data_IF_964705251648
#
_entry.id   IF_964705251648
#
_cell.length_a   1.000
_cell.length_b   1.000
_cell.length_c   1.000
_cell.angle_alpha   90.00
_cell.angle_beta   90.00
_cell.angle_gamma   90.00
#
_symmetry.space_group_name_H-M   'P 1'
#
loop_
_entity.id
_entity.type
_entity.pdbx_description
1 polymer ?
#
# COMPACT_ATOMS: atom_id res chain seq x y z
N UNK A 1 -4.90 30.21 -23.08
CA UNK A 1 -4.79 28.97 -22.49
C UNK A 1 -3.86 28.91 -21.32
N UNK A 2 -4.79 28.19 -20.43
CA UNK A 2 -3.83 27.74 -19.00
C UNK A 2 -2.92 26.84 -19.60
N UNK A 3 -1.71 27.28 -18.98
CA UNK A 3 -0.63 26.27 -18.82
C UNK A 3 -0.72 24.60 -18.52
N UNK A 4 -1.10 23.80 -19.18
CA UNK A 4 -1.31 22.70 -18.29
C UNK A 4 -0.07 22.12 -17.24
N UNK A 5 -0.74 21.82 -16.38
CA UNK A 5 0.10 21.20 -14.54
C UNK A 5 1.19 20.36 -15.16
N UNK A 6 2.66 20.54 -15.08
CA UNK A 6 3.11 19.45 -15.40
C UNK A 6 3.41 18.34 -14.04
N UNK A 7 2.79 17.14 -14.68
CA UNK A 7 2.71 15.88 -13.99
C UNK A 7 3.79 15.49 -13.36
N UNK A 8 5.09 15.78 -14.15
CA UNK A 8 6.24 14.93 -14.47
C UNK A 8 7.12 16.52 -13.67
N UNK A 9 7.87 16.61 -13.32
CA UNK A 9 9.21 17.23 -13.01
C UNK A 9 10.23 16.58 -13.85
N UNK A 10 10.53 16.96 -15.04
CA UNK A 10 11.51 16.52 -16.14
C UNK A 10 12.65 17.29 -16.02
N UNK A 11 13.59 17.35 -14.73
CA UNK A 11 14.31 17.44 -14.42
C UNK A 11 15.21 16.80 -14.03
N UNK A 12 16.44 16.77 -14.27
CA UNK A 12 17.68 15.53 -14.25
C UNK A 12 17.52 14.95 -12.73
N UNK A 13 17.05 13.53 -12.43
CA UNK A 13 17.19 13.05 -11.23
C UNK A 13 18.11 13.23 -10.68
N UNK A 14 19.69 13.02 -11.01
CA UNK A 14 21.13 13.14 -10.92
C UNK A 14 21.44 14.24 -10.11
N UNK A 15 20.41 15.38 -10.71
CA UNK A 15 21.21 17.02 -9.76
C UNK A 15 20.08 17.26 -9.20
N UNK A 16 18.86 16.95 -9.31
CA UNK A 16 17.37 17.58 -8.92
C UNK A 16 17.50 17.44 -7.71
N UNK A 17 17.31 18.35 -6.65
CA UNK A 17 16.73 18.51 -5.06
C UNK A 17 16.43 16.83 -4.84
N UNK A 18 16.84 16.00 -3.97
CA UNK A 18 15.54 14.50 -4.03
C UNK A 18 14.18 14.50 -3.04
N UNK A 19 13.52 13.86 -3.88
CA UNK A 19 11.92 13.83 -3.88
C UNK A 19 11.74 12.67 -3.39
N UNK A 20 12.64 12.08 -2.50
CA UNK A 20 12.27 10.67 -2.12
C UNK A 20 12.40 11.09 -0.46
N UNK A 21 12.04 10.09 0.59
CA UNK A 21 11.96 10.56 2.14
C UNK A 21 12.17 8.63 3.00
N UNK A 22 13.22 9.25 3.55
CA UNK A 22 13.62 7.51 3.94
C UNK A 22 13.84 7.65 5.51
N UNK A 23 12.97 6.46 6.17
CA UNK A 23 13.08 6.43 7.31
C UNK A 23 13.61 4.82 7.70
N UNK A 24 14.18 4.68 8.18
CA UNK A 24 14.81 3.64 8.95
C UNK A 24 14.26 3.32 10.32
N UNK A 25 14.22 2.14 10.19
CA UNK A 25 13.30 1.26 11.15
C UNK A 25 14.18 -0.43 12.07
N UNK A 26 13.74 -0.91 12.68
CA UNK A 26 14.30 -2.38 12.76
C UNK A 26 13.02 -3.23 12.84
N UNK A 27 13.17 -4.46 12.79
CA UNK A 27 12.52 -5.86 12.34
C UNK A 27 11.64 -5.95 13.70
N UNK A 28 10.20 -6.13 13.97
CA UNK A 28 9.88 -5.92 15.15
C UNK A 28 9.43 -8.08 15.35
N UNK A 29 7.89 -7.89 15.87
CA UNK A 29 7.18 -8.81 15.98
C UNK A 29 7.04 -9.57 14.80
N UNK A 30 7.24 -11.06 14.84
CA UNK A 30 6.72 -11.64 13.14
C UNK A 30 5.53 -12.89 13.61
N UNK A 31 4.22 -12.17 12.84
CA UNK A 31 3.23 -12.88 13.24
C UNK A 31 3.10 -13.94 11.87
N UNK A 32 2.38 -15.05 12.50
CA UNK A 32 2.30 -16.69 11.39
C UNK A 32 0.94 -16.42 11.31
N UNK A 33 0.07 -16.00 10.04
CA UNK A 33 -1.37 -15.85 10.41
C UNK A 33 -1.86 -17.31 9.41
N UNK A 34 -2.76 -17.69 10.07
CA UNK A 34 -3.87 -18.56 9.02
C UNK A 34 -5.36 -18.05 8.75
N UNK A 35 -5.61 -17.73 7.55
CA UNK A 35 -7.02 -17.49 7.29
C UNK A 35 -8.05 -18.25 7.18
N UNK A 36 -9.08 -18.26 7.24
CA UNK A 36 -10.04 -19.76 6.98
C UNK A 36 -10.68 -18.87 5.43
N UNK A 37 -11.20 -20.80 4.84
CA UNK A 37 -12.25 -20.49 4.10
C UNK A 37 -13.19 -19.48 3.88
N UNK A 38 -13.45 -18.94 3.17
CA UNK A 38 -14.44 -17.86 3.29
C UNK A 38 -14.11 -15.85 3.71
N UNK A 39 -12.58 -15.89 4.70
CA UNK A 39 -12.26 -14.77 4.71
C UNK A 39 -11.57 -13.80 3.13
N UNK A 40 -12.12 -13.22 3.71
CA UNK A 40 -11.36 -11.68 2.88
C UNK A 40 -10.22 -11.75 3.41
N UNK A 41 -9.20 -11.43 1.56
CA UNK A 41 -8.03 -11.50 1.85
C UNK A 41 -7.60 -9.86 2.40
N UNK A 42 -7.93 -9.07 2.21
CA UNK A 42 -8.02 -7.78 2.40
C UNK A 42 -8.81 -7.14 3.37
N UNK A 43 -9.57 -7.89 4.03
CA UNK A 43 -10.46 -6.84 4.92
C UNK A 43 -9.99 -7.74 6.11
N UNK A 44 -10.19 -9.26 6.00
CA UNK A 44 -9.35 -9.95 7.03
C UNK A 44 -7.63 -9.82 7.66
N UNK A 45 -7.11 -9.21 6.61
CA UNK A 45 -5.65 -8.56 6.52
C UNK A 45 -5.52 -7.24 7.79
N UNK A 46 -6.38 -6.88 7.40
CA UNK A 46 -6.77 -5.55 8.41
C UNK A 46 -7.47 -5.35 9.51
N UNK A 47 -8.41 -6.58 9.72
CA UNK A 47 -8.74 -7.04 11.21
C UNK A 47 -7.93 -7.42 12.47
N UNK A 48 -6.83 -8.70 11.20
CA UNK A 48 -5.76 -8.94 12.32
C UNK A 48 -4.61 -7.61 12.42
N UNK A 49 -4.56 -6.83 11.97
CA UNK A 49 -3.34 -5.78 11.71
C UNK A 49 -4.55 -5.10 13.31
N UNK A 50 -5.58 -4.43 13.45
CA UNK A 50 -6.65 -3.66 14.62
C UNK A 50 -6.33 -4.64 15.66
N UNK A 51 -6.76 -6.21 16.10
CA UNK A 51 -7.04 -6.84 16.54
C UNK A 51 -5.68 -6.96 17.61
N UNK A 52 -4.27 -7.02 16.46
CA UNK A 52 -2.78 -7.29 16.86
C UNK A 52 -2.20 -5.88 17.26
N UNK A 53 -2.65 -4.49 17.09
CA UNK A 53 -1.99 -3.63 17.24
C UNK A 53 -0.69 -3.07 16.05
N UNK A 54 -0.55 -3.90 15.07
CA UNK A 54 0.22 -3.70 14.54
C UNK A 54 -0.03 -1.85 13.59
N UNK A 55 0.45 -1.29 13.59
CA UNK A 55 0.66 0.14 13.05
C UNK A 55 1.77 0.18 11.67
N UNK A 56 2.66 -0.74 12.09
CA UNK A 56 3.97 -0.29 10.88
C UNK A 56 4.35 -2.06 10.35
N UNK A 57 4.47 -1.85 8.94
CA UNK A 57 4.94 -3.70 8.92
C UNK A 57 4.61 -3.90 7.20
N UNK A 58 5.67 -5.17 7.06
CA UNK A 58 6.19 -4.96 5.79
C UNK A 58 5.53 -6.75 6.04
N UNK A 59 4.64 -7.27 4.95
CA UNK A 59 4.14 -8.57 4.20
C UNK A 59 5.52 -9.27 3.83
N UNK A 60 6.01 -10.50 4.49
CA UNK A 60 7.37 -11.45 4.22
C UNK A 60 6.88 -12.10 2.95
N UNK A 61 5.92 -12.99 3.16
CA UNK A 61 4.95 -13.95 2.04
C UNK A 61 3.63 -14.01 2.69
N UNK A 62 2.83 -14.48 1.67
CA UNK A 62 1.59 -14.84 1.77
C UNK A 62 1.48 -16.00 0.30
N UNK A 63 0.28 -17.30 1.38
CA UNK A 63 0.39 -18.25 -0.25
C UNK A 63 -1.15 -18.40 0.47
N UNK A 64 -1.94 -18.91 -0.63
CA UNK A 64 -3.32 -19.29 -0.62
C UNK A 64 -4.06 -19.58 -1.37
N UNK A 65 -5.26 -20.43 -1.55
CA UNK A 65 -6.10 -20.71 -2.53
C UNK A 65 -7.54 -19.35 -2.53
N UNK A 66 -7.44 -19.11 -3.72
CA UNK A 66 -8.70 -18.31 -3.58
C UNK A 66 -10.27 -18.68 -4.32
N UNK A 67 -11.20 -18.54 -3.86
CA UNK A 67 -12.88 -19.04 -4.81
C UNK A 67 -12.21 -18.05 -5.95
N UNK A 68 -12.24 -16.36 -5.78
CA UNK A 68 -11.98 -15.48 -6.40
C UNK A 68 -11.37 -14.86 -6.12
N UNK A 69 -11.15 -13.78 -6.79
CA UNK A 69 -10.35 -12.47 -6.84
C UNK A 69 -11.22 -11.11 -7.17
N UNK A 70 -10.49 -9.94 -7.05
CA UNK A 70 -10.90 -8.31 -7.59
C UNK A 70 -9.86 -8.06 -7.77
N UNK A 71 -8.70 -7.61 -8.57
CA UNK A 71 -7.59 -6.81 -9.32
C UNK A 71 -8.49 -5.37 -9.64
N UNK A 72 -7.47 -4.86 -8.99
CA UNK A 72 -7.26 -2.94 -9.44
C UNK A 72 -5.77 -2.93 -10.14
N UNK A 73 -6.10 -2.38 -11.41
CA UNK A 73 -5.27 -1.57 -11.86
C UNK A 73 -5.63 -0.24 -13.10
N UNK A 74 -4.28 0.79 -12.75
CA UNK A 74 -4.52 1.65 -13.09
C UNK A 74 -4.04 1.47 -15.19
N UNK A 75 -5.79 1.78 -16.02
CA UNK A 75 -5.38 1.90 -17.01
C UNK A 75 -5.08 2.70 -18.13
N UNK A 76 -5.27 4.21 -17.39
CA UNK A 76 -4.89 5.37 -18.05
C UNK A 76 -4.42 6.40 -16.91
N UNK A 77 -3.12 6.97 -17.37
CA UNK A 77 -2.67 8.08 -16.09
C UNK A 77 -3.66 9.51 -16.38
N UNK A 78 -3.83 9.83 -15.20
CA UNK A 78 -4.64 11.33 -15.67
C UNK A 78 -3.69 12.31 -15.93
N UNK A 79 -4.35 13.23 -16.25
CA UNK A 79 -3.26 14.64 -16.64
C UNK A 79 -4.56 15.84 -16.49
N UNK A 80 -4.13 16.62 -15.43
CA UNK A 80 -3.07 16.11 -13.85
C UNK A 80 -3.93 14.85 -13.34
N UNK A 81 -2.65 14.79 -12.25
CA UNK A 81 -3.06 14.43 -10.83
C UNK A 81 -4.36 14.27 -10.46
N UNK A 82 -5.10 13.54 -9.65
CA UNK A 82 -4.79 12.24 -9.04
C UNK A 82 -5.75 11.08 -10.10
N UNK A 83 -5.24 10.19 -9.41
CA UNK A 83 -5.53 8.42 -10.06
C UNK A 83 -6.55 8.41 -9.31
N UNK A 84 -8.08 8.53 -10.00
CA UNK A 84 -8.89 8.35 -9.54
C UNK A 84 -9.64 7.30 -10.12
N UNK A 85 -11.44 6.75 -10.11
CA UNK A 85 -11.30 5.65 -10.09
C UNK A 85 -12.29 5.69 -12.00
N UNK A 86 -12.05 6.30 -12.80
CA UNK A 86 -12.14 6.80 -14.21
C UNK A 86 -10.68 6.74 -14.36
N UNK A 87 -9.55 6.63 -14.01
CA UNK A 87 -8.56 5.56 -14.50
C UNK A 87 -8.23 4.53 -13.90
N UNK A 88 -8.69 3.75 -13.33
CA UNK A 88 -8.91 2.53 -13.10
C UNK A 88 -9.33 1.43 -13.86
N UNK A 89 -9.30 -0.03 -13.19
CA UNK A 89 -9.90 -1.10 -13.66
C UNK A 89 -10.39 -2.24 -12.63
N UNK A 90 -11.60 -2.49 -12.42
CA UNK A 90 -11.36 -3.61 -11.33
C UNK A 90 -11.64 -4.86 -12.30
N UNK A 91 -10.85 -5.52 -12.63
CA UNK A 91 -11.03 -7.35 -13.00
C UNK A 91 -11.54 -8.28 -11.94
N UNK A 92 -12.56 -8.45 -12.03
CA UNK A 92 -13.09 -10.04 -10.96
C UNK A 92 -12.72 -11.04 -11.75
N UNK A 93 -11.48 -12.11 -11.44
CA UNK A 93 -11.29 -13.51 -11.46
C UNK A 93 -11.75 -14.48 -11.15
N UNK A 94 -12.77 -14.89 -11.71
CA UNK A 94 -13.38 -16.19 -10.86
C UNK A 94 -12.30 -17.75 -10.89
N UNK A 95 -11.89 -18.20 -9.86
CA UNK A 95 -10.87 -19.44 -9.34
C UNK A 95 -12.10 -20.94 -9.97
N UNK A 96 -11.28 -21.69 -10.00
CA UNK A 96 -9.96 -22.01 -8.95
C UNK A 96 -8.73 -21.01 -9.38
N UNK A 97 -8.01 -20.42 -8.23
CA UNK A 97 -7.11 -19.37 -8.24
C UNK A 97 -6.02 -20.13 -7.29
N UNK A 98 -4.27 -19.90 -7.34
CA UNK A 98 -3.17 -19.96 -6.23
C UNK A 98 -2.85 -18.53 -6.26
N UNK A 99 -3.19 -17.58 -5.11
CA UNK A 99 -2.25 -16.65 -4.86
C UNK A 99 -0.81 -16.99 -4.34
N UNK A 100 0.32 -16.83 -5.70
CA UNK A 100 1.75 -17.15 -5.65
C UNK A 100 2.41 -16.02 -4.78
N UNK A 101 1.99 -14.75 -4.84
CA UNK A 101 2.55 -13.76 -4.27
C UNK A 101 1.95 -12.50 -3.71
N UNK A 102 1.90 -12.12 -2.37
CA UNK A 102 1.17 -10.62 -1.31
C UNK A 102 2.74 -9.71 -1.05
N UNK A 103 2.67 -8.94 -1.56
CA UNK A 103 3.73 -7.72 -1.31
C UNK A 103 3.22 -6.27 -1.22
N UNK A 104 3.59 -5.50 0.01
CA UNK A 104 2.82 -4.56 0.71
C UNK A 104 3.44 -4.18 1.89
N UNK A 105 2.91 -3.41 2.37
CA UNK A 105 3.35 -2.56 4.24
C UNK A 105 2.00 -2.17 5.03
N UNK A 106 1.68 -2.42 5.86
CA UNK A 106 0.98 -1.70 6.94
C UNK A 106 1.20 -0.19 7.41
N UNK A 107 0.55 0.26 7.10
CA UNK A 107 0.74 1.92 7.33
C UNK A 107 -0.03 2.95 8.57
N UNK A 108 -0.50 3.19 9.00
CA UNK A 108 -1.37 4.18 9.56
C UNK A 108 -1.96 5.15 9.32
N UNK A 109 -3.70 5.37 9.10
CA UNK A 109 -4.26 6.59 8.54
C UNK A 109 -3.86 7.88 9.60
N UNK A 110 -4.14 9.29 9.36
CA UNK A 110 -4.19 10.23 10.64
C UNK A 110 -4.91 9.68 11.31
N UNK A 111 -5.82 9.16 11.55
CA UNK A 111 -6.94 9.01 12.52
C UNK A 111 -6.44 7.23 13.33
N UNK A 112 -5.34 6.92 12.71
CA UNK A 112 -4.53 5.73 13.47
C UNK A 112 -4.77 4.42 13.15
N UNK A 113 -5.96 4.33 12.38
CA UNK A 113 -6.26 2.96 11.51
C UNK A 113 -5.40 2.57 10.80
N UNK A 114 -5.19 1.33 10.94
CA UNK A 114 -4.10 0.08 9.94
C UNK A 114 -4.72 0.42 8.47
N UNK A 115 -3.90 0.81 7.85
CA UNK A 115 -3.80 0.99 5.77
C UNK A 115 -3.23 0.07 5.44
N UNK A 116 -3.63 -1.09 4.31
CA UNK A 116 -2.99 -1.98 3.63
C UNK A 116 -2.56 -1.30 2.33
N UNK A 117 -1.62 -1.04 1.65
CA UNK A 117 -1.33 -1.11 0.58
C UNK A 117 -0.48 -2.69 0.12
N UNK A 118 -0.80 -3.45 -0.73
CA UNK A 118 -0.64 -4.59 -0.95
C UNK A 118 -1.13 -4.75 -2.49
N UNK A 119 -0.02 -5.00 -3.41
CA UNK A 119 0.02 -6.12 -4.50
C UNK A 119 -0.08 -7.50 -4.39
N UNK A 120 -0.90 -7.80 -5.59
CA UNK A 120 -1.08 -9.87 -5.58
C UNK A 120 -0.61 -10.15 -6.90
N UNK A 121 -0.10 -11.33 -6.98
CA UNK A 121 -0.23 -11.97 -7.97
C UNK A 121 -0.73 -13.29 -7.83
N UNK A 122 -1.82 -13.94 -8.69
CA UNK A 122 -2.57 -14.88 -8.61
C UNK A 122 -2.50 -15.53 -9.94
N UNK A 123 -2.74 -16.98 -10.27
CA UNK A 123 -3.03 -17.93 -11.16
C UNK A 123 -3.94 -18.80 -11.24
N UNK A 124 -4.52 -19.01 -12.53
CA UNK A 124 -5.73 -20.15 -12.92
C UNK A 124 -5.10 -21.41 -13.71
N UNK A 125 -5.39 -22.36 -12.64
CA UNK A 125 -4.96 -23.62 -13.49
C UNK A 125 -5.21 -24.18 -14.70
N UNK A 126 -5.22 -23.58 -15.71
CA UNK A 126 -5.43 -23.74 -16.96
C UNK A 126 -4.94 -23.64 -18.15
N UNK A 127 -4.59 -23.88 -18.97
CA UNK A 127 -3.56 -24.90 -19.49
C UNK A 127 -2.17 -24.80 -18.85
N UNK A 128 -1.95 -23.14 -19.01
CA UNK A 128 -0.49 -22.16 -18.80
C UNK A 128 -0.21 -21.80 -17.85
N UNK A 129 -1.11 -22.38 -16.70
CA UNK A 129 -0.68 -21.44 -15.15
C UNK A 129 -0.65 -20.08 -15.35
N UNK A 130 -1.70 -19.54 -16.10
CA UNK A 130 -1.91 -17.76 -16.72
C UNK A 130 -1.87 -16.83 -15.07
N UNK A 131 -0.98 -16.19 -14.93
CA UNK A 131 -1.05 -15.05 -14.19
C UNK A 131 -1.62 -13.85 -14.37
N UNK A 132 -2.44 -13.50 -13.42
CA UNK A 132 -2.67 -11.75 -13.04
C UNK A 132 -1.89 -11.23 -11.98
N UNK A 133 -2.23 -9.73 -12.37
CA UNK A 133 -1.38 -9.09 -11.11
C UNK A 133 -2.50 -8.20 -10.99
N UNK A 134 -2.43 -7.27 -10.02
CA UNK A 134 -2.63 -6.06 -9.82
C UNK A 134 -2.33 -5.65 -8.06
N UNK A 135 -3.67 -4.25 -7.86
CA UNK A 135 -3.57 -4.07 -5.92
C UNK A 135 -4.26 -4.50 -5.90
N UNK A 136 -4.20 -5.23 -4.91
CA UNK A 136 -5.27 -6.02 -3.88
C UNK A 136 -6.72 -4.81 -2.88
N UNK A 137 -7.91 -5.47 -3.34
CA UNK A 137 -8.61 -4.76 -2.95
C UNK A 137 -10.05 -5.60 -2.40
N UNK A 138 -10.84 -5.67 -1.85
CA UNK A 138 -11.72 -6.42 -1.42
C UNK A 138 -12.40 -7.02 -2.18
N UNK A 139 -13.11 -8.45 -2.19
CA UNK A 139 -13.39 -9.17 -2.84
C UNK A 139 -12.42 -10.11 -3.43
N UNK A 140 -11.49 -10.54 -3.05
CA UNK A 140 -10.83 -11.57 -2.83
C UNK A 140 -10.77 -12.60 -1.57
N UNK A 141 -11.66 -14.12 -2.24
CA UNK A 141 -12.24 -14.81 -0.96
C UNK A 141 -11.26 -16.06 -0.59
N UNK A 142 -11.10 -16.69 -0.03
CA UNK A 142 -10.46 -17.08 0.32
C UNK A 142 -10.82 -18.79 0.41
N UNK A 143 -10.55 -19.72 -0.33
CA UNK A 143 -10.80 -21.45 -0.53
C UNK A 143 -10.42 -22.27 0.57
N UNK A 144 -9.24 -22.09 0.67
CA UNK A 144 -9.23 -23.78 1.33
C UNK A 144 -8.36 -22.86 2.26
N UNK A 145 -7.33 -22.34 2.42
CA UNK A 145 -6.43 -21.47 3.74
C UNK A 145 -5.90 -20.44 3.13
N UNK A 146 -5.80 -19.49 4.22
CA UNK A 146 -4.12 -18.65 3.80
C UNK A 146 -3.24 -18.64 4.47
N UNK A 147 -2.05 -18.66 4.26
CA UNK A 147 -0.96 -18.67 4.88
C UNK A 147 0.19 -17.16 5.00
N UNK A 148 0.24 -16.60 5.86
CA UNK A 148 0.81 -15.34 5.81
C UNK A 148 1.65 -14.76 7.09
N UNK A 149 2.80 -14.64 6.31
CA UNK A 149 3.72 -13.92 7.35
C UNK A 149 4.06 -12.56 7.45
N UNK A 150 3.62 -11.72 8.26
CA UNK A 150 4.05 -10.49 8.57
C UNK A 150 4.78 -9.95 9.67
N UNK A 151 5.94 -8.92 9.46
CA UNK A 151 6.71 -8.89 9.99
C UNK A 151 6.53 -6.75 10.22
N UNK A 152 6.21 -6.53 12.21
CA UNK A 152 6.30 -5.30 12.03
C UNK A 152 7.73 -4.61 11.98
N UNK A 153 7.54 -3.04 12.00
CA UNK A 153 8.67 -2.08 11.46
C UNK A 153 8.35 -1.51 12.85
N UNK A 154 9.86 -1.08 13.39
CA UNK A 154 9.80 -0.67 14.91
C UNK A 154 10.38 0.70 15.02
N UNK A 155 10.76 1.52 15.21
CA UNK A 155 11.54 2.62 15.52
C UNK A 155 11.08 4.30 14.61
N UNK A 156 9.84 3.74 14.34
CA UNK A 156 9.17 4.76 13.20
C UNK A 156 7.89 4.51 13.32
N UNK A 157 7.09 5.62 13.35
CA UNK A 157 5.52 5.80 13.04
C UNK A 157 6.09 5.43 11.29
N UNK A 158 4.97 4.97 10.96
CA UNK A 158 4.80 4.57 8.87
C UNK A 158 3.63 4.74 8.91
N UNK A 159 3.59 6.51 8.59
CA UNK A 159 2.27 6.99 8.29
C UNK A 159 2.04 6.81 5.96
N UNK A 160 0.55 6.45 6.21
CA UNK A 160 -0.13 7.32 5.06
C UNK A 160 -0.80 8.51 4.84
N UNK A 161 0.26 9.73 4.32
CA UNK A 161 -0.38 11.29 4.44
C UNK A 161 -0.49 11.10 2.80
N UNK A 162 -1.93 12.28 2.47
CA UNK A 162 -2.01 12.67 1.44
C UNK A 162 -1.14 13.45 0.64
N UNK A 163 -0.48 13.66 -0.34
CA UNK A 163 0.24 14.59 -0.83
C UNK A 163 -0.39 15.54 -1.59
N UNK A 164 0.44 16.84 -1.66
CA UNK A 164 -0.52 17.65 -2.46
C UNK A 164 -0.29 17.79 -3.72
N UNK A 165 0.50 17.26 -4.39
CA UNK A 165 0.87 17.30 -5.89
C UNK A 165 -0.14 15.97 -6.50
N UNK A 166 0.23 14.97 -5.62
CA UNK A 166 0.07 13.59 -6.46
C UNK A 166 -1.89 13.41 -5.75
N UNK A 167 -2.26 13.93 -5.07
CA UNK A 167 -3.73 14.01 -4.53
C UNK A 167 -3.60 12.35 -4.02
N UNK A 168 -2.91 11.80 -3.62
CA UNK A 168 -3.11 10.22 -2.75
C UNK A 168 -2.16 10.30 -1.83
N UNK A 169 -2.77 8.88 -1.26
CA UNK A 169 -2.08 8.69 0.09
C UNK A 169 -0.81 7.57 0.25
N UNK A 170 0.34 8.97 0.30
CA UNK A 170 1.66 8.10 -0.01
C UNK A 170 2.78 7.65 1.48
N UNK A 171 3.33 7.11 1.79
CA UNK A 171 4.06 6.59 2.58
C UNK A 171 4.84 7.26 3.29
N UNK A 172 5.02 7.79 4.28
CA UNK A 172 5.67 8.40 4.90
C UNK A 172 6.27 7.98 6.59
N UNK A 173 7.80 7.32 6.49
CA UNK A 173 8.20 6.99 7.52
C UNK A 173 9.05 8.09 9.02
N UNK A 174 8.94 8.49 10.22
CA UNK A 174 9.04 9.56 11.11
C UNK A 174 9.61 8.45 11.97
N UNK A 175 11.11 8.90 11.93
CA UNK A 175 11.85 8.37 13.25
C UNK A 175 11.79 8.84 14.21
N UNK A 176 10.99 7.94 15.03
CA UNK A 176 10.56 8.28 16.37
C UNK A 176 11.99 8.58 17.64
N UNK A 177 12.79 8.02 17.64
CA UNK A 177 14.04 8.82 18.23
C UNK A 177 13.62 9.14 19.10
N UNK A 178 12.94 9.14 20.35
CA UNK A 178 12.66 9.17 21.64
C UNK A 178 11.63 10.95 21.31
N UNK A 179 10.85 10.82 19.63
CA UNK A 179 10.08 11.85 19.52
C UNK A 179 8.50 11.87 20.47
N UNK A 180 7.87 12.86 21.18
CA UNK A 180 6.71 12.85 21.80
C UNK A 180 5.54 12.18 20.61
N UNK A 181 4.61 12.32 21.20
CA UNK A 181 3.38 12.28 20.46
C UNK A 181 3.43 13.53 19.88
N UNK A 182 3.25 14.60 20.27
CA UNK A 182 3.28 16.04 19.90
C UNK A 182 4.22 16.47 18.84
N UNK A 183 5.55 15.96 18.95
CA UNK A 183 6.88 16.19 17.91
C UNK A 183 6.34 15.47 16.51
N UNK A 184 5.93 14.12 16.82
CA UNK A 184 5.42 13.21 15.71
C UNK A 184 4.35 13.93 15.09
N UNK A 185 3.32 14.78 15.46
CA UNK A 185 1.96 15.37 14.88
C UNK A 185 2.39 16.92 14.25
N UNK A 186 3.60 17.53 15.00
CA UNK A 186 4.36 18.64 13.88
C UNK A 186 5.28 18.15 12.56
N UNK A 187 5.69 16.68 12.96
CA UNK A 187 6.14 16.28 11.88
C UNK A 187 5.44 15.91 10.65
N UNK A 188 4.32 14.98 11.14
CA UNK A 188 3.12 14.94 9.75
C UNK A 188 2.92 16.17 9.21
N UNK A 189 2.19 17.17 9.82
CA UNK A 189 2.05 18.74 9.01
C UNK A 189 3.18 19.54 8.56
N UNK A 190 4.30 19.14 8.80
CA UNK A 190 5.53 19.60 8.10
C UNK A 190 5.34 18.93 6.80
N UNK A 191 5.39 17.60 6.41
CA UNK A 191 5.47 16.58 5.64
C UNK A 191 4.06 16.69 4.81
N UNK A 192 3.14 17.15 5.49
CA UNK A 192 1.86 17.66 4.41
C UNK A 192 1.81 19.00 3.94
N UNK A 193 2.84 19.88 4.56
CA UNK A 193 3.33 21.19 4.27
C UNK A 193 4.29 21.20 2.63
N UNK A 194 4.78 19.87 2.14
CA UNK A 194 5.75 20.31 1.39
C UNK A 194 5.74 20.53 0.26
N UNK A 195 6.03 21.35 -0.55
CA UNK A 195 6.21 22.29 -1.68
C UNK A 195 6.19 21.12 -3.05
N UNK A 196 5.01 21.39 -3.75
CA UNK A 196 5.92 20.77 -5.41
C UNK A 196 6.68 20.30 -5.52
N UNK A 197 6.83 19.23 -6.19
CA UNK A 197 8.28 18.71 -6.83
C UNK A 197 8.60 19.78 -7.70
N UNK A 198 7.95 20.41 -8.38
CA UNK A 198 8.84 21.06 -9.62
C UNK A 198 8.74 22.31 -8.82
N UNK A 199 8.62 22.71 -7.70
CA UNK A 199 9.25 24.51 -7.14
C UNK A 199 8.43 25.43 -7.77
N UNK A 200 6.92 24.62 -8.85
CA UNK A 200 6.41 26.15 -9.34
C UNK A 200 5.57 26.32 -8.50
N UNK A 201 5.45 27.51 -8.17
CA UNK A 201 4.23 28.03 -7.70
C UNK A 201 3.19 28.09 -8.30
#
# INVERSE_FOLDING_TARGET
MAKKAAIFDNTDWKTRKPRYDVAEGGVGRVLCIRMAPGDDLYGTTLKICREKGVKAGVIMSAAASLQKAVLRNVWKFPDPFPITDDCRIFTPVNGPLELLQMSGNITQTESGDPYLHAHVTISLGRPEATCFGGHLVEGCTIFSTCEMVLAEVTGLAFMRLMDQHTRVGEVYGIPLNGKSPEQVKQEIQKRKARPKPSGVK
#
